data_IF_685335108861
#
_entry.id   IF_685335108861
#
_cell.length_a   1.000
_cell.length_b   1.000
_cell.length_c   1.000
_cell.angle_alpha   90.00
_cell.angle_beta   90.00
_cell.angle_gamma   90.00
#
_symmetry.space_group_name_H-M   'P 1'
#
loop_
_entity.id
_entity.type
_entity.pdbx_description
1 polymer ?
#
# COMPACT_ATOMS: atom_id res chain seq x y z
N UNK A 1 -11.86 -32.10 34.99
CA UNK A 1 -12.95 -31.46 34.18
C UNK A 1 -12.92 -30.48 32.69
N UNK A 2 -11.71 -30.20 32.59
CA UNK A 2 -11.29 -29.39 31.74
C UNK A 2 -10.78 -30.01 30.13
N UNK A 3 -10.69 -30.97 30.30
CA UNK A 3 -10.15 -31.58 29.02
C UNK A 3 -11.65 -31.84 27.88
N UNK A 4 -12.85 -32.37 28.50
CA UNK A 4 -13.50 -32.81 27.86
C UNK A 4 -14.56 -31.29 27.06
N UNK A 5 -14.30 -30.48 27.82
CA UNK A 5 -14.88 -28.85 27.14
C UNK A 5 -13.59 -28.53 25.51
N UNK A 6 -12.77 -28.77 25.55
CA UNK A 6 -11.76 -28.87 24.58
C UNK A 6 -11.55 -29.87 23.70
N UNK A 7 -12.16 -31.30 23.27
CA UNK A 7 -12.39 -31.72 22.89
C UNK A 7 -14.04 -31.58 21.98
N UNK A 8 -14.82 -31.23 22.72
CA UNK A 8 -16.05 -31.20 21.94
C UNK A 8 -15.97 -29.68 21.11
N UNK A 9 -15.02 -28.76 21.99
CA UNK A 9 -14.66 -27.23 20.85
C UNK A 9 -13.74 -27.79 19.34
N UNK A 10 -13.02 -28.85 19.77
CA UNK A 10 -12.10 -29.50 18.49
C UNK A 10 -13.29 -30.48 17.36
N UNK A 11 -14.13 -31.03 18.75
CA UNK A 11 -14.98 -31.67 17.32
C UNK A 11 -16.26 -31.07 16.26
N UNK A 12 -16.15 -29.70 17.13
CA UNK A 12 -17.06 -28.61 16.17
C UNK A 12 -16.91 -27.77 15.45
N UNK A 13 -15.12 -27.62 15.32
CA UNK A 13 -14.38 -26.95 14.15
C UNK A 13 -14.38 -27.90 13.36
N UNK A 14 -13.84 -29.07 13.66
CA UNK A 14 -13.91 -29.83 12.69
C UNK A 14 -15.13 -30.58 12.01
N UNK A 15 -16.55 -29.88 12.43
CA UNK A 15 -17.55 -29.89 11.75
C UNK A 15 -17.69 -28.94 11.03
N UNK A 16 -17.87 -27.61 11.35
CA UNK A 16 -17.74 -26.95 10.52
C UNK A 16 -16.46 -26.34 9.38
N UNK A 17 -15.57 -27.13 9.40
CA UNK A 17 -14.29 -26.73 8.33
C UNK A 17 -14.60 -28.40 7.19
N UNK A 18 -15.42 -29.60 7.60
CA UNK A 18 -15.49 -30.16 6.72
C UNK A 18 -17.14 -29.90 6.13
N UNK A 19 -18.04 -29.03 6.83
CA UNK A 19 -19.25 -28.70 5.96
C UNK A 19 -19.13 -27.32 5.75
N UNK A 20 -18.16 -26.45 5.77
CA UNK A 20 -17.57 -25.46 4.77
C UNK A 20 -17.54 -25.85 3.20
N UNK A 21 -18.86 -25.34 2.68
CA UNK A 21 -18.68 -25.49 0.99
C UNK A 21 -17.62 -24.16 0.63
N UNK A 22 -16.44 -23.89 0.78
CA UNK A 22 -15.70 -22.68 0.68
C UNK A 22 -15.68 -22.64 -0.82
N UNK A 23 -16.08 -23.62 -1.95
CA UNK A 23 -15.96 -22.90 -3.22
C UNK A 23 -16.92 -22.30 -3.60
N UNK A 24 -16.36 -21.45 -4.23
CA UNK A 24 -17.45 -20.06 -4.59
C UNK A 24 -17.98 -21.05 -6.09
N UNK A 25 -19.67 -20.66 -5.52
CA UNK A 25 -20.30 -21.03 -6.30
C UNK A 25 -21.50 -19.81 -6.96
N UNK A 26 -21.56 -19.77 -8.21
CA UNK A 26 -22.12 -19.27 -8.45
C UNK A 26 -23.93 -20.24 -8.93
N UNK A 27 -25.25 -19.68 -8.26
CA UNK A 27 -26.38 -20.02 -8.68
C UNK A 27 -27.07 -18.66 -9.65
N UNK A 28 -27.49 -19.26 -11.18
CA UNK A 28 -28.34 -18.05 -11.54
C UNK A 28 -29.27 -17.98 -11.30
N UNK A 29 -30.32 -16.84 -11.19
CA UNK A 29 -31.41 -16.45 -11.12
C UNK A 29 -32.42 -17.78 -11.15
N UNK A 30 -33.42 -17.67 -10.60
CA UNK A 30 -34.45 -19.47 -11.03
C UNK A 30 -35.25 -18.90 -11.62
N UNK A 31 -35.20 -19.15 -12.90
CA UNK A 31 -35.75 -18.68 -14.11
C UNK A 31 -35.18 -18.84 -15.60
N UNK A 32 -33.88 -18.36 -15.55
CA UNK A 32 -33.04 -18.19 -16.34
C UNK A 32 -32.58 -19.73 -16.94
N UNK A 33 -33.22 -20.05 -18.30
CA UNK A 33 -33.18 -21.48 -18.85
C UNK A 33 -32.06 -21.12 -19.55
N UNK A 34 -30.91 -20.78 -19.31
CA UNK A 34 -29.28 -20.44 -19.43
C UNK A 34 -28.16 -21.26 -19.09
N UNK A 35 -27.24 -22.02 -19.31
CA UNK A 35 -26.06 -22.40 -18.59
C UNK A 35 -25.58 -21.27 -18.03
N UNK A 36 -25.25 -21.83 -16.75
CA UNK A 36 -24.40 -20.87 -15.49
C UNK A 36 -23.24 -20.05 -16.10
N UNK A 37 -22.75 -20.86 -17.19
CA UNK A 37 -21.75 -20.61 -17.20
C UNK A 37 -21.38 -19.02 -18.38
N UNK A 38 -22.75 -19.69 -19.01
CA UNK A 38 -23.07 -18.73 -20.20
C UNK A 38 -23.46 -17.20 -19.41
N UNK A 39 -24.13 -16.72 -18.27
CA UNK A 39 -24.79 -15.99 -17.66
C UNK A 39 -23.41 -15.37 -16.82
N UNK A 40 -22.15 -16.13 -16.33
CA UNK A 40 -21.08 -15.87 -15.78
C UNK A 40 -19.94 -14.52 -16.88
N UNK A 41 -20.43 -15.57 -18.39
CA UNK A 41 -19.58 -14.78 -19.08
C UNK A 41 -20.13 -13.31 -19.82
N UNK A 42 -21.21 -13.39 -19.96
CA UNK A 42 -22.25 -11.78 -19.94
C UNK A 42 -21.75 -11.36 -18.67
N UNK A 43 -21.96 -11.64 -17.55
CA UNK A 43 -21.82 -11.08 -15.91
C UNK A 43 -20.24 -9.88 -16.16
N UNK A 44 -19.41 -10.86 -16.14
CA UNK A 44 -17.63 -10.20 -16.35
C UNK A 44 -17.79 -9.81 -17.64
N UNK A 45 -18.24 -10.00 -18.50
CA UNK A 45 -18.30 -8.98 -19.87
C UNK A 45 -18.55 -7.51 -19.95
N UNK A 46 -20.06 -7.69 -19.21
CA UNK A 46 -20.83 -5.87 -18.36
C UNK A 46 -19.44 -5.65 -17.25
N UNK A 47 -19.02 -6.08 -16.33
CA UNK A 47 -18.33 -5.55 -15.54
C UNK A 47 -16.95 -4.78 -16.09
N UNK A 48 -16.08 -5.82 -16.99
CA UNK A 48 -15.59 -5.28 -17.80
C UNK A 48 -15.31 -4.46 -18.77
N UNK A 49 -16.91 -4.05 -19.17
CA UNK A 49 -16.99 -3.87 -20.25
C UNK A 49 -16.40 -1.98 -20.75
N UNK A 50 -15.56 -2.05 -19.36
CA UNK A 50 -15.37 -0.41 -19.21
C UNK A 50 -16.14 0.52 -18.59
N UNK A 51 -17.54 0.19 -18.76
CA UNK A 51 -18.78 1.31 -18.19
C UNK A 51 -18.81 1.82 -16.89
N UNK A 52 -17.72 1.04 -15.88
CA UNK A 52 -17.44 1.42 -14.72
C UNK A 52 -16.32 2.29 -14.55
N UNK A 53 -15.40 2.33 -15.70
CA UNK A 53 -14.49 3.27 -15.86
C UNK A 53 -14.94 5.10 -15.83
N UNK A 54 -15.41 5.37 -15.19
CA UNK A 54 -15.68 6.81 -15.23
C UNK A 54 -15.44 7.32 -15.79
N UNK A 55 -15.38 7.70 -16.91
CA UNK A 55 -14.88 8.93 -18.21
C UNK A 55 -13.71 9.59 -17.83
N UNK A 56 -12.95 8.99 -17.93
CA UNK A 56 -11.75 9.61 -18.70
C UNK A 56 -11.69 11.07 -18.17
N UNK A 57 -10.99 12.33 -17.61
CA UNK A 57 -11.21 13.29 -17.85
C UNK A 57 -10.31 13.43 -19.04
N UNK A 58 -11.29 14.31 -20.43
CA UNK A 58 -10.86 14.25 -21.43
C UNK A 58 -9.23 14.53 -22.03
N UNK A 59 -8.99 13.64 -22.61
CA UNK A 59 -7.65 13.13 -22.68
C UNK A 59 -7.06 14.27 -24.22
N UNK A 60 -7.51 15.22 -24.37
CA UNK A 60 -7.24 16.89 -25.36
C UNK A 60 -6.92 17.86 -23.91
N UNK A 61 -7.30 17.50 -23.07
CA UNK A 61 -6.95 18.73 -22.06
C UNK A 61 -5.76 18.50 -21.50
N UNK A 62 -4.75 19.15 -21.35
CA UNK A 62 -3.20 18.95 -20.10
C UNK A 62 -4.08 18.69 -18.78
N UNK A 63 -3.78 17.34 -17.88
CA UNK A 63 -3.75 17.11 -16.92
C UNK A 63 -3.77 17.85 -16.34
N UNK A 64 -5.18 19.35 -16.05
CA UNK A 64 -5.01 20.06 -15.10
C UNK A 64 -4.64 19.36 -13.12
N UNK A 65 -3.16 19.71 -13.26
CA UNK A 65 -2.46 19.18 -11.93
C UNK A 65 -3.28 20.24 -11.08
N UNK A 66 -4.18 19.95 -10.20
CA UNK A 66 -5.45 21.37 -9.74
C UNK A 66 -4.64 21.04 -8.35
N UNK A 67 -3.94 20.09 -7.85
CA UNK A 67 -3.15 20.07 -6.91
C UNK A 67 -1.93 20.63 -6.60
N UNK A 68 -2.42 21.79 -6.60
CA UNK A 68 -1.45 22.92 -5.91
C UNK A 68 -0.44 21.98 -4.77
N UNK A 69 0.62 21.93 -4.24
CA UNK A 69 0.76 21.17 -3.38
C UNK A 69 0.32 22.01 -2.37
N UNK A 70 -0.41 21.18 -1.30
CA UNK A 70 -1.06 21.78 0.60
C UNK A 70 -0.14 22.21 0.84
N UNK A 71 1.32 22.43 1.08
CA UNK A 71 2.48 23.49 1.46
C UNK A 71 3.44 23.73 0.65
N UNK A 72 3.78 25.15 1.07
CA UNK A 72 4.82 25.91 0.65
C UNK A 72 6.53 24.79 0.64
N UNK A 73 7.26 25.37 0.07
CA UNK A 73 8.91 25.10 -0.21
C UNK A 73 9.02 26.10 0.79
N UNK A 74 9.31 27.20 0.69
CA UNK A 74 9.44 28.57 1.47
C UNK A 74 9.30 28.39 3.02
N UNK A 75 8.41 27.56 3.07
CA UNK A 75 7.97 27.07 4.73
C UNK A 75 8.46 26.05 5.54
N UNK A 76 9.47 25.13 4.40
CA UNK A 76 9.82 24.04 4.81
C UNK A 76 10.64 23.68 6.10
N UNK A 77 10.52 23.12 7.05
CA UNK A 77 11.98 23.34 8.44
C UNK A 77 12.86 22.77 8.06
N UNK A 78 13.55 22.07 6.56
CA UNK A 78 14.42 21.16 7.00
C UNK A 78 15.57 22.22 6.09
N UNK A 79 16.49 22.33 6.63
CA UNK A 79 17.66 23.02 6.33
C UNK A 79 19.14 22.16 6.06
N UNK A 80 19.77 22.41 4.67
CA UNK A 80 20.70 21.95 4.71
C UNK A 80 22.30 21.58 6.01
N UNK A 81 22.37 22.71 6.75
CA UNK A 81 22.59 22.55 7.44
C UNK A 81 22.49 21.77 9.45
N UNK A 82 21.38 21.75 8.98
CA UNK A 82 20.57 21.01 10.04
C UNK A 82 20.83 20.03 9.92
N UNK A 83 20.28 19.13 8.52
CA UNK A 83 20.63 18.02 8.25
C UNK A 83 21.89 17.18 7.64
N UNK A 84 22.90 17.89 7.69
CA UNK A 84 24.64 18.17 7.55
C UNK A 84 24.89 17.92 9.54
N UNK A 85 24.51 18.61 9.97
CA UNK A 85 24.55 18.44 11.51
C UNK A 85 24.12 17.28 12.21
N UNK A 86 22.77 17.25 11.83
CA UNK A 86 22.20 15.92 12.69
C UNK A 86 22.77 14.51 11.76
N UNK A 87 23.36 14.20 10.61
CA UNK A 87 23.96 13.38 10.01
C UNK A 87 25.35 13.55 10.76
N UNK A 88 26.47 14.64 11.24
CA UNK A 88 27.32 13.98 11.62
C UNK A 88 27.35 13.41 13.10
N UNK A 89 26.02 14.26 13.85
CA UNK A 89 25.71 13.89 15.34
C UNK A 89 24.99 12.47 15.22
N UNK A 90 24.83 11.19 14.41
CA UNK A 90 24.37 10.03 14.17
C UNK A 90 24.87 9.46 15.15
N UNK A 91 23.89 8.83 16.46
CA UNK A 91 24.82 7.36 17.16
C UNK A 91 26.07 6.37 16.67
N UNK A 92 27.05 6.45 16.75
CA UNK A 92 28.08 5.03 16.11
C UNK A 92 28.01 4.29 16.21
N UNK A 93 27.17 3.64 17.40
CA UNK A 93 26.57 2.34 17.47
C UNK A 93 25.03 2.61 17.10
N UNK A 94 25.07 2.39 15.90
CA UNK A 94 23.22 2.03 15.45
C UNK A 94 22.96 0.28 15.83
N UNK A 95 22.00 -0.12 16.66
CA UNK A 95 21.91 -1.62 16.60
C UNK A 95 22.29 -2.28 15.18
N UNK A 96 23.02 -3.74 15.42
CA UNK A 96 22.93 -4.32 14.07
C UNK A 96 22.04 -4.32 13.22
N UNK A 97 22.12 -3.66 12.23
CA UNK A 97 21.27 -3.89 11.16
C UNK A 97 22.02 -4.85 9.85
N UNK A 98 20.76 -5.05 9.48
CA UNK A 98 21.83 -5.78 7.96
C UNK A 98 22.81 -4.75 7.51
N UNK A 99 22.77 -3.71 7.31
CA UNK A 99 23.07 -3.11 6.27
C UNK A 99 25.03 -2.38 7.10
N UNK A 100 25.05 -2.84 8.05
CA UNK A 100 26.22 -2.58 8.77
C UNK A 100 26.70 -1.33 8.81
N UNK A 101 25.87 0.01 8.12
CA UNK A 101 26.40 0.81 7.56
C UNK A 101 26.39 2.14 9.45
N UNK A 102 28.44 2.56 8.80
CA UNK A 102 28.49 3.41 10.47
C UNK A 102 28.51 5.03 10.21
N UNK A 103 28.26 5.11 11.16
CA UNK A 103 28.66 6.99 10.73
C UNK A 103 30.11 7.16 9.92
N UNK A 104 30.74 6.74 10.65
CA UNK A 104 32.34 7.09 9.38
C UNK A 104 31.97 6.82 8.28
N UNK A 105 31.27 5.73 7.33
CA UNK A 105 31.11 5.43 6.58
C UNK A 105 29.94 6.60 5.49
N UNK A 106 28.88 7.38 6.14
CA UNK A 106 28.83 8.31 6.01
C UNK A 106 29.15 9.75 5.76
N UNK A 107 30.31 10.23 6.61
CA UNK A 107 30.98 11.20 6.37
C UNK A 107 31.55 11.50 5.20
N UNK A 108 32.22 10.79 4.25
CA UNK A 108 32.16 11.60 3.09
C UNK A 108 31.32 11.15 2.01
N UNK A 109 30.30 10.99 2.08
CA UNK A 109 28.94 10.79 1.69
C UNK A 109 28.42 12.14 1.56
N UNK A 110 28.70 12.84 2.91
CA UNK A 110 27.65 13.54 3.40
C UNK A 110 27.48 14.69 2.10
N UNK A 111 28.48 15.10 1.33
CA UNK A 111 27.99 16.53 0.61
C UNK A 111 27.28 15.81 -0.58
N UNK A 112 27.60 14.68 -0.84
CA UNK A 112 26.32 14.01 -1.95
C UNK A 112 24.27 13.63 -1.32
N UNK A 113 25.26 13.69 0.20
CA UNK A 113 23.80 12.65 0.87
C UNK A 113 22.96 13.90 0.51
N UNK A 114 23.45 15.24 1.60
CA UNK A 114 22.78 16.45 2.06
C UNK A 114 21.59 16.80 1.14
N UNK A 115 21.98 17.03 -0.57
CA UNK A 115 20.91 17.61 -0.91
C UNK A 115 20.07 16.92 -1.36
N UNK A 116 20.11 15.35 -1.82
CA UNK A 116 19.67 14.42 -1.66
C UNK A 116 18.41 13.91 -1.06
N UNK A 117 18.65 14.27 0.49
CA UNK A 117 17.91 14.16 1.62
C UNK A 117 17.02 15.28 1.77
N UNK A 118 17.47 16.64 1.34
CA UNK A 118 16.61 18.08 1.20
C UNK A 118 15.93 18.22 0.53
N UNK A 119 16.18 17.23 -0.67
CA UNK A 119 15.45 17.20 -1.96
C UNK A 119 13.85 16.45 -1.30
N UNK A 120 14.16 15.28 -1.06
CA UNK A 120 13.39 14.41 -0.64
C UNK A 120 12.61 14.89 0.48
N UNK A 121 12.94 15.65 1.54
CA UNK A 121 11.90 16.07 2.46
C UNK A 121 11.24 16.97 2.22
N UNK A 122 11.80 18.21 0.82
CA UNK A 122 11.03 19.36 0.77
C UNK A 122 9.98 18.05 -0.06
N UNK A 123 10.25 17.49 -0.94
CA UNK A 123 8.84 16.69 -1.81
C UNK A 123 8.13 16.13 -0.63
N UNK A 124 8.49 15.39 0.73
CA UNK A 124 7.37 14.62 1.37
C UNK A 124 6.99 15.58 2.07
N UNK A 125 7.38 17.13 2.53
CA UNK A 125 7.06 18.11 2.90
C UNK A 125 5.55 18.52 2.21
N UNK A 126 5.72 18.87 0.81
CA UNK A 126 5.24 19.59 0.12
C UNK A 126 3.62 18.70 0.04
N UNK A 127 3.58 16.88 0.32
CA UNK A 127 2.23 16.22 0.16
C UNK A 127 2.22 15.81 1.59
N UNK A 128 2.59 16.18 2.65
CA UNK A 128 2.40 15.88 4.10
C UNK A 128 1.02 15.48 4.20
#
# INVERSE_FOLDING_TARGET
MATGEYTKAIARFSRIRKNRTIKPSFSPEPGINRAPADVMADHLKSIFAGQLLTSTPDLDSPPTLTSSPPFDLDLCPFSSDQIHETLKQLPRKKAPSVDHIQREMLLPLLPMLVPQLLHLFRVCWQWS
#
